data_IF_186467406816
#
_entry.id   IF_186467406816
#
_cell.length_a   1.000
_cell.length_b   1.000
_cell.length_c   1.000
_cell.angle_alpha   90.00
_cell.angle_beta   90.00
_cell.angle_gamma   90.00
#
_symmetry.space_group_name_H-M   'P 1'
#
loop_
_entity.id
_entity.type
_entity.pdbx_description
1 polymer ?
#
# COMPACT_ATOMS: atom_id res chain seq x y z
N UNK A 1 12.13 -12.29 -1.75
CA UNK A 1 10.91 -11.27 -0.81
C UNK A 1 10.28 -10.09 -1.61
N UNK A 2 9.20 -10.27 -2.07
CA UNK A 2 9.01 -9.22 -2.67
C UNK A 2 8.28 -7.73 -1.80
N UNK A 3 9.09 -6.47 -1.94
CA UNK A 3 8.69 -5.85 -1.35
C UNK A 3 8.06 -4.33 -2.02
N UNK A 4 7.28 -3.58 -1.35
CA UNK A 4 6.01 -2.37 -2.45
C UNK A 4 5.76 -1.50 -0.75
N UNK A 5 4.86 -0.40 -1.66
CA UNK A 5 4.53 0.48 -0.98
C UNK A 5 2.93 0.00 -1.09
N UNK A 6 2.11 0.24 0.05
CA UNK A 6 0.67 0.29 -0.56
C UNK A 6 -0.33 1.40 -0.21
N UNK A 7 -0.96 1.86 -1.28
CA UNK A 7 -1.79 2.83 -1.18
C UNK A 7 -3.09 1.98 0.04
N UNK A 8 -2.99 3.27 0.47
CA UNK A 8 -4.44 3.20 1.26
C UNK A 8 -5.68 2.38 0.70
N UNK A 9 -5.98 3.46 -0.92
CA UNK A 9 -7.19 2.41 -1.42
C UNK A 9 -7.29 1.26 -1.60
N UNK A 10 -6.07 0.09 -1.69
CA UNK A 10 -6.00 -0.84 -1.98
C UNK A 10 -6.28 -1.93 -0.81
N UNK A 11 -5.70 -1.15 0.23
CA UNK A 11 -6.52 -2.02 1.68
C UNK A 11 -7.48 -1.95 1.88
N UNK A 12 -8.20 -0.34 1.39
CA UNK A 12 -9.81 -0.26 2.01
C UNK A 12 -10.22 -1.52 0.93
N UNK A 13 -10.13 -1.21 -0.45
CA UNK A 13 -10.71 -1.92 -1.65
C UNK A 13 -10.73 -3.28 -1.31
N UNK A 14 -9.60 -4.13 -0.35
CA UNK A 14 -9.90 -5.31 -0.46
C UNK A 14 -10.37 -5.75 0.93
N UNK A 15 -10.74 -4.86 1.73
CA UNK A 15 -11.72 -5.43 2.94
C UNK A 15 -13.36 -4.62 2.42
N UNK A 16 -13.28 -4.59 1.55
CA UNK A 16 -15.20 -3.94 0.82
C UNK A 16 -15.55 -4.85 -0.20
N UNK A 17 -14.57 -5.33 -0.77
CA UNK A 17 -14.77 -6.41 -1.51
C UNK A 17 -15.31 -7.86 -1.60
N UNK A 18 -16.31 -8.32 -2.02
CA UNK A 18 -17.22 -9.62 -1.61
C UNK A 18 -16.32 -10.74 -2.64
N UNK A 19 -15.24 -10.05 -3.64
CA UNK A 19 -14.57 -11.20 -4.42
C UNK A 19 -13.48 -11.23 -3.71
N UNK A 20 -13.01 -12.44 -3.33
CA UNK A 20 -11.67 -12.73 -2.39
C UNK A 20 -10.77 -13.10 -3.67
N UNK A 21 -11.26 -13.39 -5.06
CA UNK A 21 -10.04 -13.03 -5.89
C UNK A 21 -10.11 -11.82 -6.33
N UNK A 22 -10.62 -11.23 -6.02
CA UNK A 22 -9.94 -9.48 -6.90
C UNK A 22 -8.42 -9.32 -6.37
N UNK A 23 -8.18 -8.29 -7.39
CA UNK A 23 -6.23 -8.41 -7.10
C UNK A 23 -6.26 -7.44 -6.36
N UNK A 24 -6.70 -6.77 -5.35
CA UNK A 24 -6.75 -5.68 -3.96
C UNK A 24 -6.47 -7.15 -2.80
N UNK A 25 -7.70 -7.89 -3.03
CA UNK A 25 -7.51 -8.99 -2.03
C UNK A 25 -6.52 -10.04 -2.05
N UNK A 26 -5.99 -10.06 -3.07
CA UNK A 26 -5.31 -11.03 -3.38
C UNK A 26 -3.64 -10.37 -3.05
N UNK A 27 -3.36 -8.89 -3.14
CA UNK A 27 -2.52 -8.07 -2.96
C UNK A 27 -2.48 -8.11 -1.25
N UNK A 28 -3.42 -8.37 -1.00
CA UNK A 28 -3.24 -7.97 0.84
C UNK A 28 -3.44 -9.55 1.16
N UNK A 29 -3.88 -10.39 0.88
CA UNK A 29 -3.22 -11.85 1.44
C UNK A 29 -2.14 -12.37 0.93
N UNK A 30 -1.01 -11.87 0.22
CA UNK A 30 -0.10 -11.97 -0.27
C UNK A 30 0.61 -11.00 1.24
N UNK A 31 0.36 -10.17 1.58
CA UNK A 31 0.88 -9.39 2.75
C UNK A 31 0.42 -10.27 3.89
N UNK A 32 -0.54 -10.82 4.32
CA UNK A 32 -0.73 -11.26 5.43
C UNK A 32 0.22 -12.56 5.72
N UNK A 33 0.28 -13.22 4.16
CA UNK A 33 1.06 -14.86 4.40
C UNK A 33 2.92 -14.58 4.52
N UNK A 34 2.66 -12.95 4.06
CA UNK A 34 4.70 -13.21 4.73
C UNK A 34 5.26 -13.32 3.15
N UNK A 35 4.56 -13.54 1.68
CA UNK A 35 4.84 -13.03 0.75
C UNK A 35 5.50 -11.44 0.37
N UNK A 36 5.20 -10.56 0.85
CA UNK A 36 5.00 -9.34 0.50
C UNK A 36 4.87 -8.46 1.76
N UNK A 37 6.32 -7.39 1.70
CA UNK A 37 6.73 -6.81 2.94
C UNK A 37 6.55 -5.38 2.50
N UNK A 38 5.44 -4.71 3.21
CA UNK A 38 4.86 -3.31 3.07
C UNK A 38 6.02 -2.39 4.03
N UNK A 39 6.60 -1.28 2.90
CA UNK A 39 7.22 -0.57 3.00
C UNK A 39 6.38 0.55 4.00
N UNK A 40 7.05 1.29 4.78
CA UNK A 40 6.15 1.88 5.41
C UNK A 40 6.84 3.13 6.38
N UNK A 41 6.50 4.04 6.69
CA UNK A 41 7.07 5.14 8.22
C UNK A 41 5.30 5.50 9.07
N UNK A 42 6.03 6.10 9.73
CA UNK A 42 5.10 6.51 10.80
C UNK A 42 3.80 7.05 10.10
N UNK A 43 4.04 8.30 9.21
CA UNK A 43 3.09 9.00 8.76
C UNK A 43 2.08 8.09 7.68
N UNK A 44 2.55 6.93 7.01
CA UNK A 44 2.11 5.99 5.90
C UNK A 44 1.16 5.14 6.87
N UNK A 45 1.70 4.68 8.50
CA UNK A 45 0.76 4.07 9.35
C UNK A 45 -0.56 4.46 9.99
N UNK A 46 0.30 5.67 10.01
CA UNK A 46 -1.16 7.21 10.45
C UNK A 46 -2.21 7.12 9.70
N UNK A 47 -1.87 7.21 8.28
CA UNK A 47 -3.15 7.43 7.60
C UNK A 47 -3.60 5.95 7.29
N UNK A 48 -3.18 4.68 7.69
CA UNK A 48 -4.34 3.04 7.38
C UNK A 48 -4.99 3.17 8.29
N UNK A 49 -4.22 4.06 9.84
CA UNK A 49 -5.04 3.79 10.98
C UNK A 49 -6.27 5.03 10.83
N UNK A 50 -6.09 5.89 10.94
CA UNK A 50 -7.46 7.27 10.15
C UNK A 50 -8.01 6.93 9.33
N UNK A 51 -7.90 6.27 8.35
CA UNK A 51 -8.98 6.30 6.97
C UNK A 51 -9.19 4.85 7.02
N UNK A 52 -9.18 3.69 8.09
CA UNK A 52 -9.54 2.49 8.07
C UNK A 52 -10.83 2.75 9.13
N UNK A 53 -10.58 3.31 10.25
CA UNK A 53 -11.59 4.19 11.51
C UNK A 53 -12.43 4.93 10.88
N UNK A 54 -12.79 5.41 9.66
CA UNK A 54 -13.55 6.26 9.12
C UNK A 54 -14.73 5.63 9.29
N UNK A 55 -16.13 6.29 9.77
CA UNK A 55 -17.19 5.82 10.13
C UNK A 55 -17.84 5.40 8.66
N UNK A 56 -18.01 6.13 7.14
CA UNK A 56 -18.41 6.27 6.45
C UNK A 56 -18.17 4.89 5.95
N UNK A 57 -17.17 4.58 5.73
CA UNK A 57 -16.48 3.13 5.32
C UNK A 57 -17.46 2.09 6.36
N UNK A 58 -18.19 1.90 7.14
CA UNK A 58 -18.32 0.78 8.22
C UNK A 58 -17.66 -0.43 8.10
N UNK A 59 -16.37 -0.46 8.32
CA UNK A 59 -15.65 -1.68 8.51
C UNK A 59 -15.50 -1.87 10.26
N UNK A 60 -15.65 -3.15 10.32
CA UNK A 60 -15.09 -3.32 11.51
C UNK A 60 -14.09 -3.02 12.47
N UNK A 61 -14.02 -2.70 13.65
CA UNK A 61 -12.85 -2.20 14.17
C UNK A 61 -12.10 -3.13 14.32
N UNK A 62 -12.69 -4.24 14.87
CA UNK A 62 -11.69 -5.11 15.73
C UNK A 62 -10.98 -5.82 14.63
N UNK A 63 -11.61 -5.91 13.32
CA UNK A 63 -10.86 -6.38 12.43
C UNK A 63 -9.63 -5.38 11.52
N UNK A 64 -10.09 -4.23 11.31
CA UNK A 64 -8.91 -3.53 11.14
C UNK A 64 -7.72 -3.22 11.86
N UNK A 65 -8.13 -3.13 13.13
CA UNK A 65 -6.98 -3.03 13.99
C UNK A 65 -5.96 -4.51 14.08
N UNK A 66 -6.64 -5.46 13.76
CA UNK A 66 -5.76 -6.87 13.33
C UNK A 66 -4.83 -6.60 12.48
N UNK A 67 -5.86 -6.08 11.34
CA UNK A 67 -4.91 -6.00 9.88
C UNK A 67 -3.98 -5.00 10.16
N UNK A 68 -3.92 -4.08 10.91
CA UNK A 68 -3.29 -2.74 10.93
C UNK A 68 -2.01 -3.80 12.38
N UNK A 69 -1.91 -4.25 12.86
CA UNK A 69 -1.47 -5.18 13.62
C UNK A 69 -0.22 -5.71 12.89
N UNK A 70 -0.76 -6.95 11.96
CA UNK A 70 -0.37 -7.85 11.03
C UNK A 70 0.70 -6.70 10.22
N UNK A 71 0.14 -5.58 9.35
CA UNK A 71 0.89 -5.05 8.85
C UNK A 71 2.41 -4.75 9.63
N UNK A 72 1.80 -3.54 10.73
CA UNK A 72 3.34 -3.24 11.63
C UNK A 72 4.11 -4.16 11.88
N UNK A 73 3.77 -5.53 12.33
CA UNK A 73 4.58 -6.60 12.59
C UNK A 73 5.67 -6.95 11.65
N UNK A 74 5.03 -6.80 10.30
CA UNK A 74 6.10 -7.54 8.86
C UNK A 74 6.23 -5.99 7.69
N UNK A 75 5.89 -5.17 8.66
CA UNK A 75 6.40 -3.83 7.40
C UNK A 75 8.11 -3.91 8.15
N UNK A 76 8.93 -3.32 6.43
CA UNK A 76 9.95 -3.16 6.61
C UNK A 76 9.75 -0.94 6.71
N UNK A 77 10.69 -0.37 8.10
CA UNK A 77 10.22 1.13 8.23
C UNK A 77 11.30 1.34 6.88
N UNK A 78 11.03 2.73 6.56
CA UNK A 78 12.10 3.25 5.62
C UNK A 78 12.14 5.06 5.96
N UNK A 79 12.95 5.92 5.48
CA UNK A 79 13.00 7.19 5.48
C UNK A 79 12.87 7.18 3.70
N UNK A 80 12.15 8.57 3.87
CA UNK A 80 11.39 8.64 2.53
C UNK A 80 12.67 9.94 2.19
N UNK A 81 12.46 9.52 0.57
CA UNK A 81 13.77 10.38 -0.26
C UNK A 81 12.38 11.60 -0.75
N UNK A 82 13.00 12.56 -0.57
CA UNK A 82 12.23 13.71 -0.97
C UNK A 82 12.57 13.84 -2.38
N UNK A 83 11.08 14.34 -2.89
CA UNK A 83 10.94 14.67 -3.97
C UNK A 83 9.93 16.27 -4.71
N UNK A 84 10.48 16.67 -5.39
CA UNK A 84 9.65 18.00 -5.82
C UNK A 84 8.75 18.19 -7.16
N UNK A 85 8.87 16.40 -7.18
CA UNK A 85 7.53 15.89 -8.12
C UNK A 85 6.41 16.55 -7.98
N UNK A 86 5.22 16.79 -8.92
CA UNK A 86 4.30 17.34 -9.18
C UNK A 86 3.13 16.46 -8.82
N UNK A 87 2.15 16.55 -7.62
CA UNK A 87 1.00 15.40 -7.10
C UNK A 87 -0.39 16.25 -7.76
N UNK A 88 -1.47 15.58 -7.49
CA UNK A 88 -2.73 15.76 -7.45
C UNK A 88 -2.81 16.24 -6.14
N UNK A 89 -2.62 15.48 -5.41
CA UNK A 89 -3.08 15.09 -3.64
C UNK A 89 -1.29 15.38 -2.96
N UNK A 90 -1.39 16.96 -2.18
CA UNK A 90 -0.03 16.53 -1.49
C UNK A 90 -0.22 15.35 -0.58
N UNK A 91 -1.36 14.95 -0.26
CA UNK A 91 -1.17 13.71 1.45
C UNK A 91 -0.89 12.12 0.63
N UNK A 92 -0.77 12.27 -1.06
CA UNK A 92 -0.44 11.31 -1.49
C UNK A 92 1.23 11.50 -1.47
N UNK A 93 2.06 12.37 -1.42
CA UNK A 93 3.08 12.58 -1.75
C UNK A 93 4.14 11.44 -0.73
N UNK A 94 3.57 11.61 0.41
CA UNK A 94 4.82 10.41 1.22
C UNK A 94 5.11 9.42 0.87
N UNK A 95 4.05 8.48 0.00
CA UNK A 95 3.66 7.11 -0.30
C UNK A 95 4.56 6.92 -1.47
N UNK A 96 4.71 7.71 -2.58
CA UNK A 96 5.62 7.87 -3.56
C UNK A 96 7.14 8.39 -2.84
N UNK A 97 7.32 9.06 -2.02
CA UNK A 97 8.70 9.44 -1.62
C UNK A 97 9.58 8.02 -0.73
N UNK A 98 8.57 7.33 -0.22
CA UNK A 98 8.63 5.89 0.34
C UNK A 98 8.91 4.87 -0.55
N UNK A 99 8.58 5.21 -1.61
CA UNK A 99 8.37 4.17 -2.95
C UNK A 99 10.02 4.56 -3.86
N UNK A 100 9.98 5.71 -4.05
CA UNK A 100 11.41 5.99 -4.28
C UNK A 100 12.96 5.97 -3.49
N UNK A 101 12.51 5.51 -2.09
CA UNK A 101 13.69 5.14 -1.07
C UNK A 101 13.73 3.84 -1.26
N UNK A 102 12.86 3.20 -1.60
CA UNK A 102 12.18 1.35 -2.08
C UNK A 102 13.25 1.54 -3.03
N UNK A 103 13.18 2.04 -3.87
CA UNK A 103 13.70 1.87 -5.12
C UNK A 103 15.26 1.88 -5.04
N UNK A 104 15.99 2.26 -4.43
CA UNK A 104 17.42 2.73 -4.09
C UNK A 104 17.79 1.14 -3.11
N UNK A 105 17.03 0.63 -3.06
CA UNK A 105 17.57 -0.50 -1.67
C UNK A 105 16.96 -1.91 -2.09
N UNK A 106 15.77 -2.51 -2.55
CA UNK A 106 15.09 -3.52 -3.10
C UNK A 106 14.41 -3.15 -4.59
N UNK A 107 14.06 -3.95 -5.34
CA UNK A 107 13.59 -4.26 -6.32
C UNK A 107 11.61 -3.49 -6.00
N UNK A 108 11.25 -2.86 -5.66
CA UNK A 108 10.25 -2.79 -4.92
C UNK A 108 8.71 -1.62 -5.84
N UNK A 109 7.75 -1.91 -5.29
CA UNK A 109 6.38 -1.73 -5.81
C UNK A 109 5.75 -0.20 -5.08
N UNK A 110 5.30 0.52 -5.50
CA UNK A 110 3.91 1.08 -5.38
C UNK A 110 2.87 1.00 -5.91
N UNK A 111 1.90 -0.23 -5.37
CA UNK A 111 0.77 -0.46 -5.25
C UNK A 111 -0.37 0.48 -5.22
N UNK A 112 -1.13 0.95 -6.42
CA UNK A 112 -2.20 2.01 -6.34
C UNK A 112 -3.26 1.59 -6.96
N UNK A 113 -4.52 1.75 -6.58
CA UNK A 113 -5.98 1.43 -7.08
C UNK A 113 -6.09 3.01 -8.24
N UNK A 114 -4.88 3.69 -8.42
CA UNK A 114 -5.38 5.31 -8.78
C UNK A 114 -4.01 5.36 -9.25
N UNK A 115 -3.28 4.88 -10.57
CA UNK A 115 -2.23 4.95 -10.84
C UNK A 115 -2.21 6.89 -11.30
N UNK A 116 -3.15 7.57 -11.63
CA UNK A 116 -2.94 8.79 -12.08
C UNK A 116 -3.15 9.63 -11.19
N UNK A 117 -3.02 9.60 -9.98
CA UNK A 117 -2.48 10.34 -8.77
C UNK A 117 -1.13 10.09 -8.46
N UNK A 118 -0.39 9.40 -9.14
CA UNK A 118 1.20 9.57 -9.04
C UNK A 118 2.15 10.01 -10.21
N UNK A 119 3.53 10.71 -9.91
CA UNK A 119 4.16 10.91 -10.99
C UNK A 119 3.90 9.51 -12.17
N UNK A 120 4.05 10.06 -13.47
CA UNK A 120 4.66 8.23 -13.69
C UNK A 120 5.79 7.98 -13.69
N UNK A 121 6.09 6.27 -13.37
CA UNK A 121 6.98 5.86 -12.92
C UNK A 121 6.45 4.25 -13.31
N UNK A 122 7.34 3.98 -13.82
CA UNK A 122 7.41 2.15 -14.23
C UNK A 122 6.80 1.41 -12.81
N UNK A 123 7.97 2.18 -11.61
CA UNK A 123 7.20 1.08 -10.40
C UNK A 123 6.33 1.45 -9.70
N UNK A 124 5.48 2.47 -10.00
CA UNK A 124 3.97 2.95 -9.87
C UNK A 124 2.93 1.80 -10.78
N UNK A 125 2.69 0.86 -9.78
CA UNK A 125 1.62 0.19 -10.67
C UNK A 125 0.20 -0.03 -10.20
N UNK A 126 -0.81 -1.02 -10.67
CA UNK A 126 -2.09 -1.36 -10.34
C UNK A 126 -1.98 -2.57 -9.50
N UNK A 127 -2.50 -2.49 -8.46
CA UNK A 127 -3.15 -4.26 -7.91
C UNK A 127 -2.92 -5.52 -9.21
N UNK A 128 -3.58 -5.16 -10.26
CA UNK A 128 -3.36 -5.99 -11.21
C UNK A 128 -2.39 -6.36 -11.44
N UNK A 129 -1.64 -5.39 -12.21
CA UNK A 129 -0.44 -5.31 -13.02
C UNK A 129 0.46 -6.29 -11.94
N UNK A 130 0.37 -5.64 -10.30
CA UNK A 130 1.19 -6.46 -9.23
C UNK A 130 1.21 -7.70 -9.48
N UNK A 131 -0.22 -8.46 -8.81
CA UNK A 131 -0.02 -9.67 -9.27
C UNK A 131 0.08 -10.46 -10.39
N UNK A 132 0.27 -9.85 -11.71
CA UNK A 132 0.68 -10.69 -12.76
C UNK A 132 2.60 -10.70 -12.83
N UNK A 133 2.63 -9.06 -12.39
CA UNK A 133 4.59 -9.14 -12.30
C UNK A 133 4.61 -10.26 -11.48
N UNK A 134 4.32 -10.45 -10.10
CA UNK A 134 4.91 -10.97 -9.31
C UNK A 134 3.74 -12.88 -9.12
N UNK A 135 3.49 -12.82 -9.53
CA UNK A 135 2.55 -14.33 -9.90
C UNK A 135 1.90 -14.58 -8.64
N UNK A 136 0.89 -13.24 -8.30
CA UNK A 136 -0.10 -13.71 -6.80
C UNK A 136 -0.98 -14.14 -7.46
#
# INVERSE_FOLDING_TARGET
MIYAVIDTNVIVSSLLTRNHDSATARVMNAVYEGKVMPLVCDEILGEYEEVLHRAQLKLDPAKCDYILSLIRDQAEPMHPVHTDASMPDEDDRIFFEIALAGQDVFDSRLVTGNIKDYPKADFVVSPSEFCIQFNL
#
